data_IF_691905179377
#
_entry.id   IF_691905179377
#
_cell.length_a   1.000
_cell.length_b   1.000
_cell.length_c   1.000
_cell.angle_alpha   90.00
_cell.angle_beta   90.00
_cell.angle_gamma   90.00
#
_symmetry.space_group_name_H-M   'P 1'
#
loop_
_entity.id
_entity.type
_entity.pdbx_description
1 polymer ?
#
# COMPACT_ATOMS: atom_id res chain seq x y z
N UNK A 1 -5.43 -12.40 -15.61
CA UNK A 1 -3.64 -13.23 -15.50
C UNK A 1 -3.43 -12.26 -14.80
N UNK A 2 -2.14 -11.00 -15.71
CA UNK A 2 -1.24 -9.68 -14.83
C UNK A 2 -1.82 -8.58 -13.98
N UNK A 3 -3.37 -8.67 -13.96
CA UNK A 3 -4.03 -7.89 -13.11
C UNK A 3 -3.65 -5.96 -13.14
N UNK A 4 -3.33 -5.94 -12.26
CA UNK A 4 -2.51 -4.37 -12.07
C UNK A 4 -1.65 -3.99 -11.69
N UNK A 5 -0.67 -5.30 -11.78
CA UNK A 5 1.00 -5.81 -11.57
C UNK A 5 2.04 -4.68 -12.46
N UNK A 6 1.63 -4.54 -14.11
CA UNK A 6 2.37 -3.38 -14.71
C UNK A 6 2.46 -2.24 -13.79
N UNK A 7 1.38 -1.95 -13.80
CA UNK A 7 0.95 -0.79 -13.66
C UNK A 7 1.26 0.06 -12.43
N UNK A 8 1.21 -1.20 -11.51
CA UNK A 8 2.36 -0.73 -9.73
C UNK A 8 3.43 -0.51 -9.85
N UNK A 9 4.32 -1.73 -10.79
CA UNK A 9 5.78 -1.61 -11.09
C UNK A 9 6.21 -0.54 -11.78
N UNK A 10 5.14 0.27 -12.64
CA UNK A 10 5.27 1.67 -13.57
C UNK A 10 5.58 2.43 -12.20
N UNK A 11 4.44 2.69 -11.85
CA UNK A 11 4.27 3.49 -10.52
C UNK A 11 5.73 3.72 -9.80
N UNK A 12 5.50 2.97 -9.01
CA UNK A 12 6.87 2.54 -8.87
C UNK A 12 8.12 3.20 -9.01
N UNK A 13 8.75 2.62 -10.48
CA UNK A 13 9.59 2.93 -11.15
C UNK A 13 9.53 4.98 -10.93
N UNK A 14 8.22 5.11 -11.40
CA UNK A 14 8.13 6.74 -11.60
C UNK A 14 8.39 7.53 -10.05
N UNK A 15 7.77 6.51 -9.32
CA UNK A 15 7.95 7.75 -7.76
C UNK A 15 9.67 7.38 -7.23
N UNK A 16 10.14 5.75 -7.67
CA UNK A 16 11.71 5.73 -7.47
C UNK A 16 12.44 6.98 -8.51
N UNK A 17 11.77 7.24 -9.77
CA UNK A 17 12.12 8.77 -10.89
C UNK A 17 12.39 9.68 -9.71
N UNK A 18 11.10 10.40 -9.85
CA UNK A 18 11.09 11.59 -8.64
C UNK A 18 12.19 11.91 -7.53
N UNK A 19 12.37 10.77 -6.78
CA UNK A 19 13.45 10.75 -6.15
C UNK A 19 14.87 11.15 -6.56
N UNK A 20 14.83 10.21 -7.62
CA UNK A 20 16.73 10.04 -8.12
C UNK A 20 16.97 11.75 -8.74
N UNK A 21 15.88 11.80 -9.47
CA UNK A 21 15.94 13.06 -11.01
C UNK A 21 15.38 14.35 -9.97
N UNK A 22 15.68 15.54 -9.94
CA UNK A 22 15.46 17.00 -9.39
C UNK A 22 14.11 17.26 -10.41
N UNK A 23 13.91 17.22 -11.89
CA UNK A 23 12.86 17.62 -12.80
C UNK A 23 12.19 16.80 -12.22
N UNK A 24 11.97 15.61 -12.35
CA UNK A 24 10.36 14.67 -11.21
C UNK A 24 9.84 15.65 -9.64
N UNK A 25 10.59 15.75 -9.09
CA UNK A 25 10.63 16.96 -7.88
C UNK A 25 9.80 17.84 -8.21
N UNK A 26 10.41 18.58 -9.44
CA UNK A 26 9.66 20.08 -9.17
C UNK A 26 8.78 19.91 -9.88
N UNK A 27 8.16 18.87 -10.86
CA UNK A 27 7.40 18.41 -11.16
C UNK A 27 6.02 18.06 -10.29
N UNK A 28 6.21 17.15 -9.27
CA UNK A 28 5.84 16.92 -8.15
C UNK A 28 5.12 18.06 -7.28
N UNK A 29 6.01 19.22 -7.65
CA UNK A 29 5.67 19.90 -6.75
C UNK A 29 4.89 21.42 -7.25
N UNK A 30 4.57 21.25 -8.75
CA UNK A 30 3.22 22.00 -9.72
C UNK A 30 2.37 21.86 -9.02
N UNK A 31 1.60 20.97 -8.54
CA UNK A 31 0.44 20.54 -8.03
C UNK A 31 -0.17 19.49 -8.92
N UNK A 32 -1.25 19.84 -9.63
CA UNK A 32 -2.62 19.29 -9.99
C UNK A 32 -2.02 18.60 -11.52
N UNK A 33 -0.95 19.66 -12.58
CA UNK A 33 -0.69 19.76 -13.50
C UNK A 33 0.46 18.91 -13.42
N UNK A 34 1.45 18.70 -12.79
CA UNK A 34 2.76 17.71 -12.48
C UNK A 34 1.91 16.36 -12.35
N UNK A 35 1.16 16.22 -11.40
CA UNK A 35 0.35 14.84 -10.86
C UNK A 35 0.09 14.48 -12.10
N UNK A 36 -0.97 14.96 -13.37
CA UNK A 36 -1.28 14.89 -13.98
C UNK A 36 -0.08 13.85 -15.21
N UNK A 37 1.07 15.05 -15.07
CA UNK A 37 2.05 14.65 -16.41
C UNK A 37 3.12 13.35 -15.55
N UNK A 38 3.11 13.23 -14.66
CA UNK A 38 3.61 11.87 -13.85
C UNK A 38 2.70 11.06 -14.21
N UNK A 39 1.08 10.89 -14.41
CA UNK A 39 0.81 9.56 -14.27
C UNK A 39 0.35 9.08 -15.73
N UNK A 40 0.99 10.13 -16.69
CA UNK A 40 1.02 10.39 -18.26
C UNK A 40 2.24 9.34 -18.86
N UNK A 41 3.70 9.88 -17.91
CA UNK A 41 4.62 9.15 -17.87
C UNK A 41 4.55 7.28 -16.88
N UNK A 42 3.74 7.30 -16.04
CA UNK A 42 3.48 5.95 -15.24
C UNK A 42 2.44 4.92 -16.62
N UNK A 43 1.96 5.79 -17.02
CA UNK A 43 0.81 5.02 -18.50
C UNK A 43 2.11 4.74 -19.68
N UNK A 44 2.71 5.38 -20.18
CA UNK A 44 3.75 4.90 -21.19
C UNK A 44 4.60 4.23 -20.41
N UNK A 45 5.09 4.10 -19.86
CA UNK A 45 6.04 3.28 -18.88
C UNK A 45 5.31 1.48 -18.34
N UNK A 46 3.67 1.60 -17.90
CA UNK A 46 3.47 0.74 -18.01
C UNK A 46 2.81 -0.27 -19.20
N UNK A 47 3.27 0.04 -20.09
CA UNK A 47 2.64 -0.10 -21.76
C UNK A 47 3.73 -0.56 -21.96
N UNK A 48 4.88 -0.27 -21.87
CA UNK A 48 6.51 -0.62 -22.18
C UNK A 48 6.62 -1.94 -21.31
N UNK A 49 6.48 -1.97 -20.09
CA UNK A 49 6.48 -3.00 -19.37
C UNK A 49 5.32 -3.83 -19.37
N UNK A 50 4.69 -3.93 -19.76
CA UNK A 50 3.35 -4.98 -20.17
C UNK A 50 3.97 -5.39 -21.86
N UNK A 51 4.85 -4.79 -22.61
CA UNK A 51 5.27 -5.33 -24.00
C UNK A 51 6.71 -6.39 -23.42
N UNK A 52 7.33 -6.47 -22.53
CA UNK A 52 8.21 -6.94 -21.93
C UNK A 52 7.67 -8.33 -21.24
N UNK A 53 6.78 -8.21 -20.18
CA UNK A 53 6.48 -8.74 -19.00
C UNK A 53 5.06 -9.51 -19.97
N UNK A 54 4.49 -9.88 -20.77
CA UNK A 54 3.44 -10.10 -21.35
C UNK A 54 3.65 -11.40 -21.85
N UNK A 55 5.14 -10.99 -23.14
CA UNK A 55 5.43 -12.21 -23.89
C UNK A 55 6.01 -13.29 -22.33
N UNK A 56 6.92 -12.78 -21.81
CA UNK A 56 7.32 -13.51 -20.68
C UNK A 56 6.10 -13.87 -19.97
N UNK A 57 5.24 -14.06 -19.26
CA UNK A 57 4.00 -14.74 -18.54
C UNK A 57 3.63 -15.66 -19.07
N UNK A 58 3.23 -15.46 -20.79
CA UNK A 58 2.58 -16.40 -21.83
C UNK A 58 4.13 -17.74 -21.51
N UNK A 59 5.06 -17.37 -21.73
CA UNK A 59 6.23 -18.55 -21.54
C UNK A 59 6.08 -19.25 -20.34
N UNK A 60 5.80 -18.42 -19.02
CA UNK A 60 5.69 -19.06 -18.17
C UNK A 60 4.42 -19.91 -17.69
N UNK A 61 3.40 -19.60 -18.17
CA UNK A 61 2.41 -20.02 -18.25
C UNK A 61 2.37 -21.82 -19.03
N UNK A 62 2.92 -21.41 -20.21
CA UNK A 62 2.96 -22.58 -21.19
C UNK A 62 3.73 -23.81 -20.26
N UNK A 63 4.81 -23.54 -19.70
CA UNK A 63 5.57 -24.46 -18.95
C UNK A 63 4.51 -24.95 -17.87
N UNK A 64 3.98 -24.25 -17.37
CA UNK A 64 2.95 -24.91 -16.33
C UNK A 64 1.53 -25.61 -16.68
N UNK A 65 1.28 -25.31 -17.76
CA UNK A 65 0.14 -26.01 -18.30
C UNK A 65 0.43 -27.08 -18.64
N UNK A 66 1.80 -27.44 -19.65
CA UNK A 66 2.79 -28.43 -19.98
C UNK A 66 2.90 -29.43 -18.98
N UNK A 67 3.13 -28.99 -17.61
CA UNK A 67 3.57 -29.73 -16.61
C UNK A 67 1.71 -30.57 -16.22
N UNK A 68 0.52 -29.42 -16.36
CA UNK A 68 -0.77 -30.16 -16.14
C UNK A 68 -1.49 -31.01 -17.46
N UNK A 69 -0.41 -31.42 -17.86
CA UNK A 69 -1.19 -32.52 -19.65
C UNK A 69 -1.88 -31.47 -20.06
N UNK A 70 -1.53 -30.08 -20.63
CA UNK A 70 -2.53 -29.31 -21.37
C UNK A 70 -1.38 -28.44 -22.40
N UNK A 71 -1.54 -28.52 -23.42
CA UNK A 71 -0.46 -27.65 -24.47
C UNK A 71 -1.17 -26.22 -25.42
N UNK A 72 -0.51 -25.17 -24.41
CA UNK A 72 -0.49 -24.06 -25.17
C UNK A 72 -0.29 -24.00 -26.68
N UNK A 73 -0.64 -23.97 -27.61
CA UNK A 73 -0.55 -23.71 -29.27
C UNK A 73 0.72 -23.19 -29.12
N UNK A 74 1.70 -23.43 -29.67
CA UNK A 74 3.08 -22.86 -29.59
C UNK A 74 3.33 -22.10 -31.05
N UNK A 75 2.32 -20.49 -31.22
CA UNK A 75 2.12 -20.02 -32.31
C UNK A 75 3.21 -18.67 -31.74
N UNK A 76 3.69 -17.87 -32.89
CA UNK A 76 4.49 -16.58 -32.62
C UNK A 76 2.91 -15.45 -32.83
N UNK A 77 1.47 -16.30 -33.41
CA UNK A 77 0.97 -15.50 -33.31
C UNK A 77 -0.27 -15.31 -32.43
N UNK A 78 -0.36 -16.67 -31.84
CA UNK A 78 -0.77 -16.81 -30.62
C UNK A 78 -0.48 -15.92 -29.51
N UNK A 79 0.94 -16.13 -29.04
CA UNK A 79 1.86 -14.64 -28.29
C UNK A 79 1.87 -13.26 -28.68
N UNK A 80 2.02 -12.75 -29.65
CA UNK A 80 1.39 -11.76 -30.31
C UNK A 80 -0.04 -11.20 -29.65
N UNK A 81 -0.82 -12.00 -30.46
CA UNK A 81 -1.99 -11.85 -30.08
C UNK A 81 -2.89 -11.62 -28.65
N UNK A 82 -2.57 -12.86 -27.81
CA UNK A 82 -2.71 -12.71 -26.53
C UNK A 82 -2.16 -11.73 -25.35
N UNK A 83 -0.43 -11.43 -26.15
CA UNK A 83 -0.09 -10.03 -25.65
C UNK A 83 -0.80 -8.99 -25.66
N UNK A 84 -0.97 -8.42 -26.52
CA UNK A 84 -2.07 -7.74 -27.04
C UNK A 84 -3.51 -7.25 -25.96
N UNK A 85 -4.19 -8.52 -26.25
CA UNK A 85 -5.45 -8.63 -25.43
C UNK A 85 -4.98 -8.37 -23.90
N UNK A 86 -4.16 -9.07 -23.38
CA UNK A 86 -3.40 -9.10 -21.59
C UNK A 86 -2.82 -7.39 -21.48
N UNK A 87 -2.36 -6.68 -22.71
CA UNK A 87 -2.38 -5.52 -22.30
C UNK A 87 -2.95 -4.03 -22.82
N UNK A 88 -4.01 -5.14 -23.54
CA UNK A 88 -5.32 -4.04 -23.74
C UNK A 88 -6.50 -4.19 -22.28
N UNK A 89 -6.54 -5.17 -21.43
CA UNK A 89 -7.17 -5.68 -20.19
C UNK A 89 -6.32 -4.98 -18.92
N UNK A 90 -4.94 -4.90 -19.10
CA UNK A 90 -4.32 -4.15 -17.97
C UNK A 90 -4.63 -2.71 -18.45
N UNK A 91 -4.51 -2.12 -19.47
CA UNK A 91 -5.00 -0.83 -19.68
C UNK A 91 -6.41 0.11 -19.50
N UNK A 92 -6.88 -1.05 -19.68
CA UNK A 92 -8.70 -0.59 -19.55
C UNK A 92 -8.87 -1.06 -18.01
N UNK A 93 -8.05 -1.88 -17.25
CA UNK A 93 -8.13 -1.80 -15.68
C UNK A 93 -7.78 -0.53 -15.10
N UNK A 94 -6.23 0.19 -15.70
CA UNK A 94 -5.88 1.48 -15.09
C UNK A 94 -6.90 2.22 -15.52
N UNK A 95 -7.27 2.32 -16.76
CA UNK A 95 -8.10 3.70 -16.88
C UNK A 95 -9.20 3.53 -16.28
N UNK A 96 -9.83 2.21 -15.47
CA UNK A 96 -11.13 2.50 -14.66
C UNK A 96 -10.23 3.03 -13.07
N UNK A 97 -9.37 2.64 -12.87
CA UNK A 97 -8.47 3.24 -11.67
C UNK A 97 -8.26 4.18 -11.87
N UNK A 98 -8.14 5.33 -12.86
CA UNK A 98 -8.01 6.97 -12.99
C UNK A 98 -9.52 7.12 -13.06
N UNK A 99 -10.25 6.71 -13.33
CA UNK A 99 -11.91 7.16 -13.73
C UNK A 99 -12.21 7.07 -11.70
N UNK A 100 -12.00 6.11 -11.47
CA UNK A 100 -12.75 5.98 -9.79
C UNK A 100 -11.80 6.70 -8.91
N UNK A 101 -10.39 7.15 -9.37
CA UNK A 101 -9.89 8.29 -8.78
C UNK A 101 -10.62 9.33 -8.84
N UNK A 102 -10.91 9.97 -10.18
CA UNK A 102 -11.36 11.24 -10.50
C UNK A 102 -13.33 11.84 -9.84
N UNK A 103 -13.80 10.36 -9.94
CA UNK A 103 -14.98 10.47 -9.26
C UNK A 103 -15.73 9.79 -8.18
N UNK A 104 -14.49 9.02 -7.62
CA UNK A 104 -14.88 8.02 -6.03
C UNK A 104 -14.17 8.91 -5.40
N UNK A 105 -13.90 8.23 -4.12
CA UNK A 105 -13.21 8.22 -3.09
C UNK A 105 -12.19 7.41 -2.61
N UNK A 106 -11.14 7.91 -2.62
CA UNK A 106 -9.76 7.21 -2.57
C UNK A 106 -9.11 7.38 -3.52
N UNK A 107 -8.10 6.21 -3.33
CA UNK A 107 -6.95 6.18 -4.50
C UNK A 107 -7.82 4.73 -5.09
N UNK A 108 -8.27 5.07 -6.45
CA UNK A 108 -8.83 3.79 -7.27
C UNK A 108 -8.11 2.42 -7.56
N UNK A 109 -6.95 2.78 -7.78
CA UNK A 109 -5.97 2.17 -8.11
C UNK A 109 -5.46 1.05 -6.76
N UNK A 110 -5.71 1.59 -6.05
CA UNK A 110 -5.49 0.83 -4.72
C UNK A 110 -7.17 0.35 -4.50
N UNK A 111 -8.26 0.55 -4.55
CA UNK A 111 -9.34 0.43 -4.67
C UNK A 111 -9.64 -0.92 -5.64
N UNK A 112 -9.24 -1.10 -6.63
CA UNK A 112 -9.35 -1.92 -7.64
C UNK A 112 -8.28 -3.25 -7.11
N UNK A 113 -7.21 -3.23 -6.46
CA UNK A 113 -6.17 -4.01 -5.82
C UNK A 113 -6.95 -4.83 -4.28
N UNK A 114 -7.90 -3.84 -3.62
CA UNK A 114 -8.86 -4.43 -2.81
C UNK A 114 -9.76 -5.32 -3.19
N UNK A 115 -10.67 -4.97 -4.40
CA UNK A 115 -11.71 -5.60 -4.84
C UNK A 115 -11.41 -7.08 -5.52
N UNK A 116 -10.15 -6.88 -6.20
CA UNK A 116 -9.26 -7.94 -6.45
C UNK A 116 -8.51 -9.23 -5.27
N UNK A 117 -8.55 -8.68 -3.80
CA UNK A 117 -8.10 -9.62 -3.11
C UNK A 117 -9.77 -10.18 -2.77
N UNK A 118 -10.51 -9.31 -2.21
CA UNK A 118 -12.13 -9.75 -1.74
C UNK A 118 -12.24 -10.74 -2.72
N UNK A 119 -12.74 -10.59 -3.87
CA UNK A 119 -13.19 -11.38 -5.06
C UNK A 119 -12.40 -13.10 -5.26
N UNK A 120 -11.19 -12.88 -4.45
CA UNK A 120 -10.37 -14.59 -4.30
C UNK A 120 -10.66 -15.07 -2.68
N UNK A 121 -11.36 -13.98 -2.00
CA UNK A 121 -11.23 -14.85 -0.48
C UNK A 121 -12.50 -15.84 -0.39
N UNK A 122 -13.82 -15.47 -0.86
CA UNK A 122 -14.79 -16.41 -0.74
C UNK A 122 -14.28 -18.23 -1.51
N UNK A 123 -13.80 -17.66 -2.66
CA UNK A 123 -13.29 -19.21 -3.55
C UNK A 123 -12.31 -19.70 -2.20
N UNK A 124 -11.13 -19.09 -1.59
CA UNK A 124 -10.24 -19.72 -1.28
C UNK A 124 -10.67 -20.19 0.29
N UNK A 125 -11.87 -19.47 0.67
CA UNK A 125 -12.35 -20.25 1.84
C UNK A 125 -13.05 -21.54 1.72
N UNK A 126 -13.61 -21.47 0.52
CA UNK A 126 -14.19 -22.79 0.03
C UNK A 126 -13.73 -23.91 -0.18
N UNK A 127 -12.56 -23.54 -0.89
CA UNK A 127 -11.36 -24.52 -1.07
C UNK A 127 -10.38 -24.96 0.74
N UNK A 128 -10.20 -24.35 1.43
CA UNK A 128 -9.50 -24.50 2.56
C UNK A 128 -10.61 -25.32 2.82
N UNK A 129 -12.10 -24.83 3.18
CA UNK A 129 -12.81 -25.53 3.67
C UNK A 129 -13.27 -27.57 3.22
N UNK A 130 -13.21 -27.48 1.80
CA UNK A 130 -13.10 -28.92 1.25
C UNK A 130 -12.00 -29.84 1.32
N UNK A 131 -10.89 -28.97 1.34
CA UNK A 131 -9.31 -29.89 2.19
C UNK A 131 -9.39 -30.16 3.37
N UNK A 132 -10.21 -29.10 4.38
CA UNK A 132 -10.02 -29.67 5.87
C UNK A 132 -11.47 -30.83 6.14
N UNK A 133 -12.10 -30.74 5.39
CA UNK A 133 -13.46 -31.89 5.62
C UNK A 133 -13.03 -32.90 4.65
N UNK A 134 -12.25 -33.22 3.49
CA UNK A 134 -12.19 -34.65 2.86
C UNK A 134 -10.71 -35.34 2.98
N UNK A 135 -9.42 -33.90 3.37
CA UNK A 135 -8.23 -34.65 3.91
C UNK A 135 -8.35 -34.66 5.58
N UNK A 136 -7.83 -35.72 6.05
CA UNK A 136 -7.87 -35.80 7.54
C UNK A 136 -6.53 -34.98 8.08
N UNK A 137 -6.79 -33.74 7.81
CA UNK A 137 -6.00 -32.76 8.13
C UNK A 137 -6.24 -32.01 9.14
N UNK A 138 -7.02 -32.24 10.29
CA UNK A 138 -7.15 -31.42 11.35
C UNK A 138 -8.76 -31.55 11.72
N UNK A 139 -9.32 -31.83 10.72
CA UNK A 139 -11.21 -31.87 11.16
C UNK A 139 -12.00 -30.14 11.33
N UNK A 140 -12.83 -30.03 11.32
CA UNK A 140 -13.58 -28.49 12.31
C UNK A 140 -12.91 -28.24 12.49
N UNK A 141 -12.66 -28.81 14.14
CA UNK A 141 -11.30 -27.80 14.80
C UNK A 141 -10.47 -27.29 14.54
N UNK A 142 -9.82 -27.35 13.96
CA UNK A 142 -8.41 -27.00 13.01
C UNK A 142 -8.39 -25.40 12.35
N UNK A 143 -9.97 -25.80 11.53
CA UNK A 143 -10.17 -24.66 10.54
C UNK A 143 -11.06 -23.59 11.43
N UNK A 144 -11.58 -23.78 12.33
CA UNK A 144 -12.25 -22.74 13.45
C UNK A 144 -10.91 -22.16 13.92
N UNK A 145 -10.12 -22.96 14.89
CA UNK A 145 -8.67 -22.25 15.13
C UNK A 145 -8.06 -21.55 14.43
N UNK A 146 -7.88 -21.86 12.83
CA UNK A 146 -7.10 -20.65 11.43
C UNK A 146 -7.95 -19.66 11.78
N UNK A 147 -9.35 -19.66 11.40
CA UNK A 147 -10.64 -18.82 11.05
C UNK A 147 -10.16 -17.54 12.93
N UNK A 148 -9.95 -18.04 13.63
CA UNK A 148 -9.66 -17.12 15.24
C UNK A 148 -8.24 -16.64 14.92
N UNK A 149 -7.46 -17.49 14.69
CA UNK A 149 -6.41 -17.10 14.60
C UNK A 149 -6.13 -15.23 13.57
N UNK A 150 -6.74 -15.61 11.93
CA UNK A 150 -7.15 -14.75 11.28
C UNK A 150 -7.59 -13.43 11.76
N UNK A 151 -8.55 -13.70 12.63
CA UNK A 151 -9.28 -12.70 13.12
C UNK A 151 -8.11 -11.80 14.46
N UNK A 152 -7.40 -12.70 15.13
CA UNK A 152 -6.56 -11.84 15.46
C UNK A 152 -5.34 -11.16 14.73
N UNK A 153 -5.05 -11.82 13.67
CA UNK A 153 -3.98 -10.93 12.46
C UNK A 153 -4.75 -9.95 12.35
N UNK A 154 -5.90 -9.82 11.74
CA UNK A 154 -6.33 -8.49 11.03
C UNK A 154 -6.94 -7.44 12.57
N UNK A 155 -7.36 -8.17 13.57
CA UNK A 155 -6.84 -7.20 14.58
C UNK A 155 -5.87 -6.16 15.56
N UNK A 156 -4.51 -7.32 15.00
CA UNK A 156 -3.14 -7.26 15.19
C UNK A 156 -3.14 -6.09 13.86
N UNK A 157 -3.10 -5.76 12.97
CA UNK A 157 -2.95 -5.18 11.96
C UNK A 157 -3.90 -4.05 11.83
N UNK A 158 -4.78 -4.26 12.37
CA UNK A 158 -5.48 -3.09 12.36
C UNK A 158 -5.06 -1.88 13.59
N UNK A 159 -4.82 -2.64 14.88
CA UNK A 159 -3.89 -1.23 15.72
C UNK A 159 -2.40 -0.54 15.16
N UNK A 160 -1.63 -1.62 14.17
CA UNK A 160 -0.87 -1.36 13.85
C UNK A 160 -0.96 0.27 12.76
N UNK A 161 -2.06 -0.16 11.99
CA UNK A 161 -2.21 1.06 10.83
C UNK A 161 -3.02 2.41 12.03
N UNK A 162 -3.36 2.07 13.17
CA UNK A 162 -4.53 2.99 13.63
C UNK A 162 -3.38 3.74 14.73
N UNK A 163 -2.40 3.14 15.32
CA UNK A 163 -1.57 3.27 15.79
C UNK A 163 -1.20 5.09 16.16
N UNK A 164 -1.47 5.66 16.77
CA UNK A 164 -0.74 7.04 16.70
C UNK A 164 -0.37 7.60 17.84
N UNK A 165 1.36 8.15 17.36
CA UNK A 165 1.79 9.36 18.71
C UNK A 165 0.98 10.30 18.84
N UNK A 166 0.62 10.79 19.38
CA UNK A 166 -0.07 12.13 19.82
C UNK A 166 1.39 13.05 20.49
N UNK A 167 1.63 14.22 19.44
CA UNK A 167 2.24 15.17 19.67
C UNK A 167 2.14 16.31 20.17
N UNK A 168 1.82 16.94 21.24
CA UNK A 168 0.90 18.51 21.69
C UNK A 168 1.61 19.64 21.15
N UNK A 169 1.01 20.31 20.59
CA UNK A 169 1.08 21.80 19.69
C UNK A 169 0.51 22.28 20.47
N UNK A 170 0.88 23.93 21.25
CA UNK A 170 0.28 24.89 21.53
C UNK A 170 0.58 25.82 20.38
N UNK A 171 -0.66 26.58 19.96
CA UNK A 171 -0.98 27.55 18.74
C UNK A 171 -0.94 28.93 19.82
N UNK A 172 -0.04 29.86 19.63
CA UNK A 172 0.04 31.49 19.92
C UNK A 172 -1.17 31.72 20.22
N UNK A 173 -2.01 32.79 21.16
CA UNK A 173 -3.26 32.78 21.68
C UNK A 173 -3.09 34.06 20.44
N UNK A 174 -4.47 34.64 20.25
CA UNK A 174 -4.57 36.14 19.68
C UNK A 174 -5.56 36.38 20.43
N UNK A 175 -4.68 37.39 21.13
CA UNK A 175 -5.86 38.56 22.72
C UNK A 175 -6.50 39.41 21.88
N UNK A 176 -7.52 39.29 21.38
CA UNK A 176 -8.68 40.11 20.85
C UNK A 176 -9.86 40.85 22.08
N UNK A 177 -9.20 42.53 22.52
CA UNK A 177 -9.70 42.50 23.78
C UNK A 177 -10.31 42.17 25.12
N UNK A 178 -10.65 41.94 25.93
CA UNK A 178 -10.23 41.45 27.34
C UNK A 178 -10.96 39.91 27.63
N UNK A 179 -11.17 39.38 26.43
CA UNK A 179 -11.80 37.94 26.36
C UNK A 179 -10.39 37.20 25.51
N UNK A 180 -10.22 36.31 26.30
CA UNK A 180 -8.55 35.17 25.62
C UNK A 180 -9.50 34.25 24.88
N UNK A 181 -9.58 33.85 23.56
CA UNK A 181 -9.92 33.05 22.76
C UNK A 181 -9.25 32.16 22.08
N UNK A 182 -9.41 31.06 22.38
CA UNK A 182 -7.73 30.02 21.90
C UNK A 182 -7.00 30.06 23.03
N UNK A 183 -6.45 28.35 22.76
CA UNK A 183 -5.47 27.81 23.88
C UNK A 183 -5.99 25.95 23.95
N UNK A 184 -7.02 25.73 23.11
CA UNK A 184 -7.06 24.65 23.24
C UNK A 184 -5.57 23.30 22.93
N UNK A 185 -5.51 22.56 23.62
CA UNK A 185 -3.94 21.85 23.29
C UNK A 185 -4.47 21.01 21.90
N UNK A 186 -3.82 21.21 21.11
CA UNK A 186 -4.14 20.29 19.78
C UNK A 186 -2.48 19.59 19.58
N UNK A 187 -3.10 18.34 19.05
CA UNK A 187 -2.48 17.61 18.71
C UNK A 187 -1.71 17.35 17.29
N UNK A 188 -0.46 17.11 16.94
CA UNK A 188 -0.23 16.65 15.93
C UNK A 188 -0.14 14.93 15.73
N UNK A 189 -0.91 14.18 15.29
CA UNK A 189 -0.83 12.76 15.11
C UNK A 189 -0.10 12.19 14.58
N UNK A 190 1.55 11.31 14.51
CA UNK A 190 2.29 11.15 14.35
C UNK A 190 1.33 9.09 13.98
N UNK A 191 1.28 8.77 12.45
CA UNK A 191 1.17 7.20 12.20
C UNK A 191 2.10 6.74 12.37
N UNK A 192 2.04 5.45 13.28
CA UNK A 192 3.10 4.88 13.18
C UNK A 192 3.70 4.09 12.36
N UNK A 193 2.93 3.94 11.27
CA UNK A 193 3.42 3.30 9.92
C UNK A 193 3.02 4.23 8.97
N UNK A 194 3.52 5.91 9.11
CA UNK A 194 3.15 6.57 7.79
C UNK A 194 3.38 6.32 6.66
N UNK A 195 3.63 5.37 6.52
CA UNK A 195 4.58 4.65 4.82
C UNK A 195 2.81 4.11 4.50
N UNK A 196 1.85 3.23 5.04
CA UNK A 196 0.75 2.57 4.84
C UNK A 196 1.24 1.46 4.22
N UNK A 197 0.79 0.98 3.41
CA UNK A 197 1.16 -0.26 2.43
C UNK A 197 1.85 -0.38 1.19
N UNK A 198 2.51 1.06 0.85
CA UNK A 198 3.50 1.24 -0.36
C UNK A 198 4.71 0.36 -0.10
N UNK A 199 5.83 0.88 1.00
CA UNK A 199 6.49 0.04 1.17
C UNK A 199 6.93 -1.49 0.77
N UNK A 200 5.75 -2.58 1.17
CA UNK A 200 5.40 -3.76 1.12
C UNK A 200 5.30 -3.86 -0.35
N UNK A 201 4.80 -3.09 -0.88
CA UNK A 201 3.91 -3.47 -2.53
C UNK A 201 5.36 -3.02 -3.21
N UNK A 202 6.19 -2.29 -2.60
CA UNK A 202 7.96 -1.74 -3.18
C UNK A 202 8.44 -3.24 -3.19
N UNK A 203 8.65 -4.23 -1.97
CA UNK A 203 9.49 -4.72 -1.86
C UNK A 203 8.93 -6.50 -2.53
N UNK A 204 7.65 -6.22 -2.30
CA UNK A 204 7.49 -7.04 -3.62
C UNK A 204 7.63 -7.23 -4.71
N UNK A 205 7.20 -6.14 -5.45
CA UNK A 205 7.83 -5.83 -6.89
C UNK A 205 9.27 -6.46 -7.46
N UNK A 206 10.08 -5.65 -6.28
CA UNK A 206 11.50 -6.26 -6.56
C UNK A 206 12.01 -7.46 -6.16
N UNK A 207 10.81 -8.41 -5.59
CA UNK A 207 11.43 -9.98 -5.23
C UNK A 207 10.60 -10.61 -6.25
N UNK A 208 9.79 -9.90 -7.59
CA UNK A 208 9.54 -10.63 -8.84
C UNK A 208 10.22 -10.75 -10.14
N UNK A 209 11.58 -9.58 -9.87
CA UNK A 209 12.40 -8.79 -10.79
C UNK A 209 13.26 -10.94 -11.23
N UNK A 210 13.89 -10.79 -10.25
CA UNK A 210 14.61 -12.25 -9.84
C UNK A 210 13.76 -13.48 -10.42
N UNK A 211 12.29 -13.50 -10.14
CA UNK A 211 11.98 -14.68 -10.25
C UNK A 211 11.26 -14.65 -11.61
N UNK A 212 11.06 -13.35 -12.56
CA UNK A 212 11.07 -13.48 -13.91
C UNK A 212 12.11 -13.88 -14.76
N UNK A 213 12.99 -13.60 -14.21
CA UNK A 213 14.66 -13.50 -14.96
C UNK A 213 14.58 -14.88 -14.86
N UNK A 214 14.87 -15.45 -13.82
CA UNK A 214 14.97 -17.04 -13.52
C UNK A 214 14.18 -17.92 -14.53
N UNK A 215 12.85 -17.49 -14.58
CA UNK A 215 12.02 -18.10 -15.21
C UNK A 215 12.19 -17.90 -16.91
N UNK A 216 12.93 -17.05 -17.27
CA UNK A 216 13.60 -17.45 -18.76
C UNK A 216 14.50 -18.08 -18.46
N UNK A 217 15.58 -18.57 -17.69
CA UNK A 217 16.68 -19.44 -17.83
C UNK A 217 16.05 -20.80 -17.64
N UNK A 218 15.88 -21.58 -18.55
CA UNK A 218 15.78 -22.67 -18.76
C UNK A 218 17.00 -23.59 -18.78
N UNK A 219 17.42 -23.23 -17.27
CA UNK A 219 18.52 -24.22 -17.38
C UNK A 219 18.75 -24.73 -16.10
N UNK A 220 18.49 -26.12 -16.17
CA UNK A 220 18.37 -27.60 -15.37
C UNK A 220 19.86 -27.01 -13.73
N UNK A 221 20.45 -26.11 -14.64
CA UNK A 221 21.79 -25.27 -13.75
C UNK A 221 21.52 -24.38 -13.08
N UNK A 222 20.46 -23.44 -12.66
CA UNK A 222 20.72 -22.42 -11.46
C UNK A 222 20.67 -23.30 -10.36
N UNK A 223 21.95 -23.66 -10.44
CA UNK A 223 22.39 -23.91 -8.69
C UNK A 223 21.49 -22.88 -7.53
N UNK A 224 21.30 -23.95 -6.35
CA UNK A 224 21.15 -23.52 -5.27
C UNK A 224 20.31 -22.17 -4.93
N UNK A 225 21.37 -20.79 -4.96
CA UNK A 225 21.34 -19.96 -4.88
C UNK A 225 20.08 -18.81 -5.26
N UNK A 226 19.65 -19.33 -6.75
CA UNK A 226 18.21 -18.56 -7.38
C UNK A 226 16.88 -19.47 -6.81
N UNK A 227 16.80 -21.15 -6.66
CA UNK A 227 15.82 -22.01 -6.58
C UNK A 227 15.34 -21.55 -5.06
N UNK A 228 16.59 -20.88 -4.06
CA UNK A 228 16.31 -20.45 -2.80
C UNK A 228 14.69 -19.45 -2.80
N UNK A 229 15.29 -18.64 -4.01
CA UNK A 229 14.27 -17.52 -4.38
C UNK A 229 13.20 -18.09 -5.54
N UNK A 230 13.51 -18.67 -5.96
CA UNK A 230 12.05 -19.64 -6.48
C UNK A 230 10.46 -19.85 -5.41
N UNK A 231 10.78 -20.44 -4.09
CA UNK A 231 9.87 -20.74 -3.36
C UNK A 231 9.58 -19.53 -1.89
N UNK A 232 8.30 -19.18 -2.34
CA UNK A 232 7.83 -18.58 -1.06
C UNK A 232 7.89 -18.84 -0.01
N UNK A 233 8.12 -20.51 0.16
CA UNK A 233 8.02 -20.78 1.30
C UNK A 233 9.71 -20.85 2.24
N UNK A 234 10.94 -20.72 0.88
CA UNK A 234 12.39 -20.53 1.26
C UNK A 234 12.22 -19.84 2.45
N UNK A 235 13.16 -20.23 3.79
CA UNK A 235 14.11 -18.99 5.00
C UNK A 235 14.18 -17.71 4.46
N UNK A 236 15.36 -18.33 3.01
CA UNK A 236 16.42 -17.31 2.77
C UNK A 236 14.84 -15.53 1.70
N UNK A 237 14.14 -16.56 1.28
CA UNK A 237 13.24 -15.44 0.79
C UNK A 237 12.66 -15.14 1.68
N UNK A 238 11.95 -15.45 2.52
CA UNK A 238 11.29 -14.13 3.84
C UNK A 238 12.10 -13.82 4.35
N UNK A 239 13.47 -13.99 4.65
CA UNK A 239 14.24 -12.95 5.07
C UNK A 239 15.00 -11.79 4.48
N UNK A 240 15.05 -12.22 3.33
CA UNK A 240 15.08 -10.51 2.57
C UNK A 240 14.19 -10.00 2.10
N UNK A 241 13.22 -10.68 1.76
CA UNK A 241 11.59 -9.97 2.18
C UNK A 241 11.11 -8.63 3.32
N UNK A 242 11.49 -9.69 4.98
CA UNK A 242 11.74 -9.00 5.78
C UNK A 242 12.65 -7.47 5.94
N UNK A 243 14.12 -8.13 4.89
CA UNK A 243 14.58 -6.68 4.89
C UNK A 243 14.44 -5.37 4.52
N UNK A 244 14.01 -6.04 3.13
CA UNK A 244 13.40 -5.02 1.86
C UNK A 244 12.33 -4.44 2.35
N UNK A 245 11.20 -5.18 3.08
CA UNK A 245 10.51 -4.09 3.93
C UNK A 245 11.09 -3.28 5.06
N UNK A 246 11.29 -3.82 5.66
CA UNK A 246 12.19 -2.88 6.62
C UNK A 246 12.69 -1.46 6.24
N UNK A 247 13.64 -1.78 5.08
CA UNK A 247 14.23 -0.23 4.09
C UNK A 247 13.74 0.43 3.85
N UNK A 248 12.68 -0.54 2.82
CA UNK A 248 11.86 0.70 2.12
C UNK A 248 10.34 1.19 3.15
N UNK A 249 10.40 0.71 4.22
CA UNK A 249 9.75 1.04 4.81
C UNK A 249 10.21 2.71 5.40
N UNK A 250 11.43 2.84 6.07
CA UNK A 250 12.42 3.58 6.16
C UNK A 250 12.39 4.78 4.97
N UNK A 251 12.80 4.16 4.24
CA UNK A 251 12.88 5.16 2.90
C UNK A 251 12.03 5.68 2.22
N UNK A 252 10.61 4.89 2.59
CA UNK A 252 9.40 6.05 1.89
C UNK A 252 8.80 6.67 3.27
N UNK A 253 8.85 6.24 4.59
CA UNK A 253 8.65 7.55 5.47
C UNK A 253 9.43 8.55 5.58
N UNK A 254 10.65 8.53 5.21
CA UNK A 254 11.69 9.38 5.05
C UNK A 254 11.32 10.71 4.52
N UNK A 255 11.14 9.87 3.01
CA UNK A 255 10.72 10.86 1.83
C UNK A 255 8.81 11.56 1.78
N UNK A 256 7.99 10.71 2.26
CA UNK A 256 6.80 11.17 2.19
C UNK A 256 6.42 12.36 3.36
N UNK A 257 7.24 11.75 5.07
CA UNK A 257 7.23 12.92 5.40
C UNK A 257 8.48 13.61 6.36
N UNK A 258 7.80 15.13 5.59
CA UNK A 258 9.32 16.23 5.66
C UNK A 258 9.45 17.05 6.82
N UNK A 259 9.88 16.58 7.68
CA UNK A 259 9.67 17.24 8.80
C UNK A 259 10.35 18.91 8.92
N UNK A 260 11.05 19.35 8.45
CA UNK A 260 11.27 20.43 7.63
C UNK A 260 10.28 21.12 7.43
N UNK A 261 9.15 20.78 6.72
CA UNK A 261 8.16 21.45 5.89
C UNK A 261 7.02 21.58 7.29
N UNK A 262 6.82 20.03 7.81
CA UNK A 262 5.91 20.50 8.74
C UNK A 262 6.31 21.71 10.16
N UNK A 263 7.62 21.65 10.08
CA UNK A 263 8.15 22.84 11.69
C UNK A 263 7.75 24.40 10.83
N UNK A 264 8.04 24.43 9.36
CA UNK A 264 8.29 25.95 8.82
C UNK A 264 6.54 26.22 9.11
N UNK A 265 5.58 25.31 8.62
CA UNK A 265 3.80 25.26 8.30
C UNK A 265 3.62 25.75 9.98
N UNK A 266 3.77 24.96 10.72
CA UNK A 266 4.27 25.16 12.65
C UNK A 266 4.06 26.69 12.50
N UNK A 267 5.43 26.86 12.28
CA UNK A 267 5.79 28.66 12.62
C UNK A 267 4.81 29.23 11.90
N UNK A 268 4.77 29.05 10.34
CA UNK A 268 3.52 29.98 10.00
C UNK A 268 2.29 30.26 10.47
N UNK A 269 2.13 29.22 10.91
CA UNK A 269 0.70 29.09 11.83
C UNK A 269 0.86 29.00 13.30
N UNK A 270 2.14 30.25 13.64
CA UNK A 270 2.20 30.46 15.03
C UNK A 270 1.89 29.49 15.86
N UNK A 271 2.53 28.08 15.36
CA UNK A 271 2.48 27.17 16.56
C UNK A 271 3.73 26.10 16.62
N UNK A 272 3.84 25.98 17.86
CA UNK A 272 4.73 25.90 19.00
C UNK A 272 4.56 24.75 19.72
N UNK A 273 5.92 23.76 19.53
CA UNK A 273 6.01 22.43 20.42
C UNK A 273 6.58 22.58 21.81
N UNK A 274 5.93 22.76 23.15
CA UNK A 274 6.50 23.15 24.29
C UNK A 274 7.33 22.75 24.89
N UNK A 275 8.62 23.56 24.87
CA UNK A 275 9.88 22.83 25.44
C UNK A 275 10.67 22.76 24.13
N UNK A 276 10.37 22.76 23.11
CA UNK A 276 11.48 23.15 21.24
C UNK A 276 11.71 24.40 21.27
N UNK A 277 12.43 24.74 20.75
CA UNK A 277 12.38 26.12 20.04
C UNK A 277 11.90 25.81 18.12
N UNK A 278 10.72 27.21 18.11
CA UNK A 278 10.47 26.95 16.80
C UNK A 278 11.66 26.98 15.47
N UNK A 279 11.20 25.98 14.29
CA UNK A 279 12.38 25.95 13.47
C UNK A 279 13.22 24.95 13.42
N UNK A 280 14.93 24.78 12.87
CA UNK A 280 15.28 23.75 12.68
C UNK A 280 15.47 23.03 14.28
N UNK A 281 15.16 23.17 15.56
CA UNK A 281 14.78 22.32 16.53
C UNK A 281 13.57 21.59 16.54
N UNK A 282 12.49 22.32 15.93
CA UNK A 282 11.19 22.01 15.66
C UNK A 282 11.35 20.29 14.86
N UNK A 283 12.24 20.64 14.07
CA UNK A 283 12.32 19.63 12.91
C UNK A 283 13.37 18.40 13.22
N UNK A 284 14.56 18.32 13.88
CA UNK A 284 14.85 17.57 14.64
C UNK A 284 14.04 16.99 15.50
N UNK A 285 13.57 17.60 16.46
CA UNK A 285 12.51 16.90 17.28
C UNK A 285 12.02 16.09 16.76
N UNK A 286 11.02 16.12 15.72
CA UNK A 286 9.93 15.31 14.85
C UNK A 286 10.87 14.78 14.20
N UNK A 287 11.81 14.63 13.39
CA UNK A 287 12.03 13.46 12.71
C UNK A 287 13.04 12.75 13.69
N UNK A 288 13.37 12.77 14.83
CA UNK A 288 13.94 12.02 15.83
C UNK A 288 12.49 11.25 16.67
N UNK A 289 11.71 11.62 16.30
CA UNK A 289 10.28 11.19 16.64
C UNK A 289 9.99 10.13 15.73
N UNK A 290 9.89 10.33 14.58
CA UNK A 290 9.36 10.28 13.46
C UNK A 290 10.58 8.81 13.61
N UNK A 291 11.82 8.44 13.20
CA UNK A 291 12.55 7.31 13.67
C UNK A 291 12.69 6.19 14.43
N UNK A 292 11.77 6.82 15.70
CA UNK A 292 11.78 6.09 16.79
C UNK A 292 11.01 5.20 16.89
N UNK A 293 9.81 5.84 15.96
CA UNK A 293 8.40 5.29 15.84
C UNK A 293 8.41 4.42 14.68
N UNK A 294 9.07 4.45 13.36
CA UNK A 294 9.28 3.82 11.86
C UNK A 294 9.85 2.35 12.68
N UNK A 295 10.65 2.58 13.36
CA UNK A 295 11.46 1.52 13.75
C UNK A 295 11.03 0.08 13.80
N UNK A 296 10.17 0.17 15.25
CA UNK A 296 9.15 -1.22 15.44
C UNK A 296 8.00 -1.08 14.51
N UNK A 297 7.41 0.13 13.80
CA UNK A 297 6.30 -0.58 13.05
C UNK A 297 6.92 -0.77 11.79
N UNK A 298 8.29 -0.81 11.17
CA UNK A 298 8.86 -1.62 10.28
C UNK A 298 9.11 -3.18 10.27
N UNK A 299 9.35 -3.60 11.70
CA UNK A 299 10.13 -4.60 12.33
C UNK A 299 8.15 -5.40 12.72
N UNK A 300 7.43 -4.74 12.89
CA UNK A 300 5.78 -5.53 12.86
C UNK A 300 5.54 -6.19 11.54
N UNK A 301 5.61 -4.74 10.73
CA UNK A 301 4.89 -4.70 9.43
C UNK A 301 5.49 -5.95 8.33
N UNK A 302 7.22 -5.78 8.92
CA UNK A 302 8.17 -6.93 8.57
C UNK A 302 7.57 -8.71 9.18
N UNK A 303 7.15 -8.78 10.53
CA UNK A 303 6.47 -9.86 10.72
C UNK A 303 5.12 -10.40 10.28
N UNK A 304 4.29 -9.30 9.98
CA UNK A 304 3.37 -9.77 9.73
C UNK A 304 3.39 -10.36 7.97
N UNK A 305 4.08 -9.76 7.60
CA UNK A 305 4.00 -10.12 6.32
C UNK A 305 4.90 -11.46 6.23
N UNK A 306 5.58 -11.70 6.78
CA UNK A 306 6.17 -13.28 6.48
C UNK A 306 4.92 -14.43 7.39
N UNK A 307 4.15 -13.70 8.11
CA UNK A 307 3.27 -14.34 8.64
C UNK A 307 2.58 -15.98 7.55
N UNK A 308 2.51 -15.78 6.11
CA UNK A 308 1.84 -16.47 5.13
C UNK A 308 2.71 -17.35 5.11
N UNK A 309 3.91 -17.15 4.71
CA UNK A 309 5.17 -18.56 5.08
C UNK A 309 4.94 -19.31 6.12
N UNK A 310 4.67 -19.23 7.23
CA UNK A 310 4.51 -19.74 8.28
C UNK A 310 3.08 -20.82 8.18
N UNK A 311 2.26 -19.91 7.80
CA UNK A 311 0.94 -20.96 7.82
C UNK A 311 0.82 -21.83 6.95
N UNK A 312 1.17 -21.68 6.04
CA UNK A 312 1.54 -22.69 4.46
C UNK A 312 2.70 -24.05 5.40
N UNK A 313 3.76 -23.97 6.04
CA UNK A 313 4.34 -24.74 6.58
C UNK A 313 3.83 -25.52 7.47
N UNK A 314 2.48 -24.50 8.03
CA UNK A 314 1.76 -25.49 9.03
C UNK A 314 0.23 -26.22 8.42
N UNK A 315 0.44 -26.12 7.02
CA UNK A 315 -0.72 -26.96 6.33
C UNK A 315 -1.96 -26.04 5.74
N UNK A 316 -2.05 -25.04 6.04
CA UNK A 316 -3.05 -24.20 5.02
C UNK A 316 -3.02 -24.68 3.65
N UNK A 317 -4.09 -24.19 3.09
CA UNK A 317 -4.01 -24.07 1.79
C UNK A 317 -2.94 -23.07 0.93
N UNK A 318 -1.94 -23.09 -0.17
CA UNK A 318 -1.33 -22.21 -0.94
C UNK A 318 -2.13 -20.44 -1.10
N UNK A 319 -3.63 -20.82 -1.64
CA UNK A 319 -4.51 -19.74 -1.85
C UNK A 319 -5.21 -18.61 -0.18
N UNK A 320 -5.53 -19.73 0.66
CA UNK A 320 -5.69 -18.94 1.93
C UNK A 320 -4.68 -18.32 2.59
N UNK A 321 -3.42 -19.22 2.74
CA UNK A 321 -2.41 -19.03 3.48
C UNK A 321 -2.06 -17.39 3.11
N UNK A 322 -2.12 -17.01 1.35
CA UNK A 322 -1.97 -15.55 1.59
C UNK A 322 -2.69 -14.86 2.24
N UNK A 323 -3.57 -14.83 2.80
CA UNK A 323 -4.73 -14.21 3.58
C UNK A 323 -4.61 -14.07 4.91
N UNK A 324 -3.54 -14.74 5.13
CA UNK A 324 -3.05 -14.96 6.76
C UNK A 324 -2.06 -14.12 7.14
N UNK A 325 -1.98 -13.18 7.39
CA UNK A 325 -1.31 -12.40 7.13
C UNK A 325 -0.42 -11.12 6.22
N UNK A 326 -0.51 -12.03 4.76
CA UNK A 326 0.19 -11.30 3.74
C UNK A 326 0.20 -10.21 3.51
N UNK A 327 0.84 -9.64 2.87
CA UNK A 327 0.45 -8.41 1.77
C UNK A 327 -0.56 -8.30 1.12
N UNK A 328 -1.73 -9.45 1.02
CA UNK A 328 -2.84 -8.93 0.83
C UNK A 328 -4.32 -8.22 1.71
N UNK A 329 -3.76 -8.87 3.46
CA UNK A 329 -4.32 -9.23 4.77
C UNK A 329 -3.84 -7.07 4.62
N UNK A 330 -2.66 -6.80 4.39
CA UNK A 330 -2.12 -5.26 5.03
C UNK A 330 -2.77 -4.27 3.86
N UNK A 331 -2.57 -4.95 2.31
CA UNK A 331 -3.46 -4.15 1.17
C UNK A 331 -5.12 -3.64 1.62
N UNK A 332 -5.83 -4.78 2.40
CA UNK A 332 -7.02 -4.79 2.96
C UNK A 332 -7.41 -3.87 3.84
N UNK A 333 -6.57 -4.01 4.61
CA UNK A 333 -6.72 -3.06 6.05
C UNK A 333 -6.33 -1.75 6.14
N UNK A 334 -5.22 -1.32 5.10
CA UNK A 334 -5.00 0.25 5.07
C UNK A 334 -5.89 0.49 4.03
N UNK A 335 -6.12 -0.22 3.07
CA UNK A 335 -6.81 0.97 1.91
C UNK A 335 -8.54 1.07 2.50
N UNK A 336 -8.93 -0.19 3.09
CA UNK A 336 -10.15 0.16 3.87
C UNK A 336 -10.31 1.36 4.74
N UNK A 337 -8.71 1.45 6.01
CA UNK A 337 -9.10 2.20 6.69
C UNK A 337 -8.78 3.76 6.25
N UNK A 338 -8.24 3.65 4.54
CA UNK A 338 -7.90 5.24 4.35
C UNK A 338 -8.85 5.84 3.62
N UNK A 339 -9.78 5.22 3.23
CA UNK A 339 -11.63 4.96 2.22
C UNK A 339 -12.35 5.69 3.50
N UNK A 340 -12.47 4.93 4.50
CA UNK A 340 -12.56 5.47 5.60
C UNK A 340 -12.35 6.51 6.31
N UNK A 341 -11.45 6.94 6.10
CA UNK A 341 -10.84 8.14 6.50
C UNK A 341 -11.36 9.05 5.64
N UNK A 342 -10.97 9.14 4.40
CA UNK A 342 -11.65 9.72 3.08
C UNK A 342 -13.10 10.11 3.43
N UNK A 343 -13.75 8.96 3.80
CA UNK A 343 -15.59 9.42 3.71
C UNK A 343 -15.85 10.47 4.86
N UNK A 344 -15.30 9.94 6.01
CA UNK A 344 -15.50 11.12 7.27
C UNK A 344 -14.66 12.32 6.92
N UNK A 345 -13.63 12.73 6.51
CA UNK A 345 -13.22 14.13 5.83
C UNK A 345 -14.34 14.90 5.43
N UNK A 346 -14.75 14.12 4.61
CA UNK A 346 -16.20 14.42 3.39
C UNK A 346 -16.94 14.47 4.31
N UNK A 347 -17.63 13.83 5.41
CA UNK A 347 -18.52 14.52 5.75
C UNK A 347 -18.58 15.31 6.58
N UNK A 348 -17.68 15.24 7.35
CA UNK A 348 -17.41 16.69 8.35
C UNK A 348 -17.08 17.48 7.68
N UNK A 349 -17.03 17.93 6.02
CA UNK A 349 -16.52 18.96 6.03
C UNK A 349 -18.13 19.42 5.37
N UNK A 350 -19.11 18.54 5.28
CA UNK A 350 -20.28 18.54 4.72
C UNK A 350 -21.40 19.43 6.31
N UNK A 351 -20.89 18.54 7.22
CA UNK A 351 -21.63 19.03 8.51
C UNK A 351 -21.60 20.57 9.03
N UNK A 352 -20.08 20.80 8.43
CA UNK A 352 -19.48 22.26 8.62
C UNK A 352 -20.19 23.29 8.01
N UNK A 353 -20.41 23.04 6.26
CA UNK A 353 -21.76 24.39 5.87
C UNK A 353 -23.29 24.09 6.40
N UNK A 354 -23.65 23.26 7.09
CA UNK A 354 -24.57 23.45 8.06
C UNK A 354 -24.98 24.26 9.20
N UNK A 355 -23.55 23.93 9.98
CA UNK A 355 -23.46 25.05 10.97
C UNK A 355 -23.46 26.50 10.47
N UNK A 356 -22.88 26.52 9.26
CA UNK A 356 -22.70 28.13 8.90
C UNK A 356 -23.85 29.10 8.15
N UNK A 357 -24.39 27.95 7.67
CA UNK A 357 -26.21 28.73 7.39
C UNK A 357 -26.88 28.81 8.06
N UNK A 358 -27.12 28.56 9.28
CA UNK A 358 -27.80 28.97 10.78
C UNK A 358 -27.65 30.18 11.07
N UNK A 359 -26.95 30.79 10.48
CA UNK A 359 -26.47 32.34 11.48
C UNK A 359 -27.10 33.46 10.17
N UNK A 360 -28.07 33.57 10.17
CA UNK A 360 -28.77 34.42 9.29
C UNK A 360 -28.98 35.82 10.47
N UNK A 361 -27.96 36.70 10.37
CA UNK A 361 -28.31 38.18 10.70
C UNK A 361 -29.38 38.86 10.65
N UNK A 362 -30.48 38.63 11.81
CA UNK A 362 -31.62 39.31 11.79
C UNK A 362 -31.89 40.64 12.41
N UNK A 363 -31.54 41.77 11.21
CA UNK A 363 -31.78 42.73 11.93
C UNK A 363 -32.77 44.18 11.76
N UNK A 364 -33.02 44.06 13.27
CA UNK A 364 -34.07 44.71 13.32
C UNK A 364 -33.58 46.36 13.41
N UNK A 365 -33.93 46.99 12.42
CA UNK A 365 -33.31 48.09 12.61
C UNK A 365 -35.05 48.92 12.92
N UNK A 366 -35.53 48.60 13.67
CA UNK A 366 -36.84 49.28 14.53
C UNK A 366 -36.85 51.06 13.72
N UNK A 367 -38.08 52.05 13.06
CA UNK A 367 -38.50 53.24 12.71
C UNK A 367 -37.00 54.63 13.59
#
# INVERSE_FOLDING_TARGET
>A
ALGIMPYISASIVIQLLTIAVPSFQKMQREGESGRRKMNQYTRYLTVLILFIQGPSYLVNLGVQLRAAGSSLPPSAWFMISTTIFLAAGSMFIMWLGERITDKGVGNGISFIILIGIIARLPRSLAQEFILRTTDKAGGLVMFLAEIVFLLGVIAFSILLVQGVRKIPVQYAKRIVGNKQYGGVRQYIPLKVNAAGVMPIIFAQAIMFIPITIVGFSNSESSTGFWSAFMSNTSFAYNFVFAILIIAFTYFYTAITVQPVQMAEDMKRNNGFIPGVKPGKKTAEYMDSIMSRITLPGSIFLAIVAIMPAFAKIAGVCDEFSQFFGGTSLLILVGVVLDTLQQIETHLLMRHYDGLMKSGRIKGRGSY
#
